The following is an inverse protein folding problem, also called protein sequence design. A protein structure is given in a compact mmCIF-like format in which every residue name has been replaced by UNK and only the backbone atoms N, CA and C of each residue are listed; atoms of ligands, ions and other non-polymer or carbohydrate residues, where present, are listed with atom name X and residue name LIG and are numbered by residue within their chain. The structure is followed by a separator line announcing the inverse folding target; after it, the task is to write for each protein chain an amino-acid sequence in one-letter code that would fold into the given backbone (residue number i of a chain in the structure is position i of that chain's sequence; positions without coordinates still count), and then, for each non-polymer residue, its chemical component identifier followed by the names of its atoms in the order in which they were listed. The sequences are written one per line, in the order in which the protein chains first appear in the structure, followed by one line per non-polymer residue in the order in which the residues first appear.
data_IF_481273487178
#
_entry.id   IF_481273487178
#
_cell.length_a   1.000
_cell.length_b   1.000
_cell.length_c   1.000
_cell.angle_alpha   90.00
_cell.angle_beta   90.00
_cell.angle_gamma   90.00
#
_symmetry.space_group_name_H-M   'P 1'
#
loop_
_entity.id
_entity.type
_entity.pdbx_description
1 polymer ?
#
# COMPACT_ATOMS: atom_id res chain seq x y z
N UNK A 1 -44.97 4.96 49.32
CA UNK A 1 -43.36 4.69 49.47
C UNK A 1 -43.56 3.35 48.29
N UNK A 2 -42.58 3.60 47.28
CA UNK A 2 -42.58 2.29 46.32
C UNK A 2 -42.70 2.95 44.85
N UNK A 3 -41.92 3.73 44.50
CA UNK A 3 -42.09 3.42 42.65
C UNK A 3 -41.18 2.18 42.15
N UNK A 4 -41.90 1.13 41.14
CA UNK A 4 -41.09 0.66 40.31
C UNK A 4 -41.50 1.19 39.19
N UNK A 5 -40.77 1.32 38.63
CA UNK A 5 -40.94 1.63 36.62
C UNK A 5 -40.39 0.48 35.94
N UNK A 6 -41.15 -0.03 35.37
CA UNK A 6 -40.39 -1.46 34.68
C UNK A 6 -41.09 -1.14 32.91
N UNK A 7 -39.96 -0.90 32.65
CA UNK A 7 -40.45 -0.23 30.73
C UNK A 7 -39.13 -1.32 30.22
N UNK A 8 -39.92 -2.42 29.69
CA UNK A 8 -39.08 -3.28 28.58
C UNK A 8 -39.26 -2.64 27.62
N UNK A 9 -37.54 -2.72 26.82
CA UNK A 9 -37.08 -2.72 25.45
C UNK A 9 -36.63 -3.37 24.93
N UNK A 10 -37.80 -4.04 24.04
CA UNK A 10 -37.90 -5.42 23.20
C UNK A 10 -36.32 -4.98 21.92
N UNK A 11 -35.70 -5.85 21.73
CA UNK A 11 -34.44 -5.68 20.75
C UNK A 11 -34.63 -6.30 19.94
N UNK A 12 -34.97 -5.19 18.63
CA UNK A 12 -34.85 -5.93 17.44
C UNK A 12 -33.36 -6.69 17.05
N UNK A 13 -32.80 -7.52 17.00
CA UNK A 13 -31.95 -7.70 16.56
C UNK A 13 -32.20 -7.92 15.26
N UNK A 14 -31.78 -7.27 14.04
CA UNK A 14 -31.65 -7.77 12.54
C UNK A 14 -30.02 -8.08 12.45
N UNK A 15 -30.45 -9.00 12.03
CA UNK A 15 -29.63 -10.77 11.42
C UNK A 15 -29.32 -10.16 9.81
N UNK A 16 -28.33 -9.37 9.77
CA UNK A 16 -27.93 -9.41 8.73
C UNK A 16 -26.57 -10.67 7.75
N UNK A 17 -26.98 -10.88 6.74
CA UNK A 17 -26.46 -12.27 6.59
C UNK A 17 -25.38 -12.15 6.10
N UNK A 18 -24.36 -12.49 6.97
CA UNK A 18 -22.46 -12.82 6.68
C UNK A 18 -22.71 -13.43 5.48
N UNK A 19 -22.62 -12.45 4.15
CA UNK A 19 -21.85 -13.32 2.65
C UNK A 19 -20.32 -13.79 2.66
N UNK A 20 -19.67 -14.86 3.09
CA UNK A 20 -18.81 -15.33 3.14
C UNK A 20 -18.27 -15.23 1.13
N UNK A 21 -17.58 -14.27 2.00
CA UNK A 21 -16.56 -13.88 0.20
C UNK A 21 -16.20 -15.61 -0.35
N UNK A 22 -16.40 -15.61 -1.21
CA UNK A 22 -16.18 -16.74 -2.02
C UNK A 22 -15.30 -16.04 -3.90
N UNK A 23 -14.05 -16.74 -3.24
CA UNK A 23 -13.16 -16.01 -3.87
C UNK A 23 -13.31 -17.45 -5.46
N UNK A 24 -14.20 -16.68 -6.00
CA UNK A 24 -14.09 -18.00 -7.28
C UNK A 24 -12.75 -18.22 -8.22
N UNK A 25 -12.19 -19.05 -8.39
CA UNK A 25 -10.79 -19.24 -8.58
C UNK A 25 -10.95 -19.41 -10.18
N UNK A 26 -11.86 -18.89 -11.03
CA UNK A 26 -11.83 -19.43 -12.42
C UNK A 26 -11.81 -17.95 -13.38
N UNK A 27 -11.06 -17.19 -13.55
CA UNK A 27 -10.86 -15.96 -14.49
C UNK A 27 -9.14 -15.56 -14.82
N UNK A 28 -9.06 -15.07 -16.10
CA UNK A 28 -7.95 -15.31 -17.05
C UNK A 28 -6.98 -14.40 -16.50
N UNK A 29 -5.86 -15.23 -16.36
CA UNK A 29 -4.55 -14.18 -15.75
C UNK A 29 -3.46 -13.84 -17.18
N UNK A 30 -3.79 -13.72 -17.98
CA UNK A 30 -3.56 -13.44 -19.10
C UNK A 30 -3.77 -11.40 -19.28
N UNK A 31 -4.38 -10.75 -19.00
CA UNK A 31 -4.02 -9.54 -18.45
C UNK A 31 -3.74 -8.65 -17.56
N UNK A 32 -3.68 -9.33 -16.97
CA UNK A 32 -2.36 -8.08 -15.38
C UNK A 32 -0.89 -8.39 -16.07
N UNK A 33 -0.58 -9.45 -16.95
CA UNK A 33 0.99 -9.40 -16.75
C UNK A 33 1.13 -8.42 -18.43
N UNK A 34 0.21 -8.64 -19.05
CA UNK A 34 0.86 -7.32 -20.72
C UNK A 34 0.14 -5.63 -20.29
N UNK A 35 -0.30 -5.89 -19.11
CA UNK A 35 -1.17 -4.16 -18.35
C UNK A 35 0.03 -3.44 -17.28
N UNK A 36 1.29 -4.68 -16.85
CA UNK A 36 1.58 -3.71 -15.96
C UNK A 36 2.82 -4.08 -16.76
N UNK A 37 3.22 -4.84 -18.11
CA UNK A 37 4.32 -4.44 -19.33
C UNK A 37 4.27 -3.40 -19.73
N UNK A 38 3.37 -2.99 -20.49
CA UNK A 38 3.24 -1.46 -20.66
C UNK A 38 3.81 -0.11 -19.90
N UNK A 39 2.96 -0.04 -18.68
CA UNK A 39 3.33 0.89 -17.69
C UNK A 39 4.39 1.30 -17.51
N UNK A 40 5.40 0.01 -16.64
CA UNK A 40 6.99 -0.02 -15.97
C UNK A 40 7.61 0.37 -17.41
N UNK A 41 7.37 -0.43 -18.70
CA UNK A 41 8.26 0.05 -19.63
C UNK A 41 7.91 1.74 -20.35
N UNK A 42 6.77 2.05 -20.36
CA UNK A 42 6.64 3.31 -21.27
C UNK A 42 7.32 4.08 -20.67
N UNK A 43 7.10 4.29 -18.54
CA UNK A 43 7.77 5.16 -17.82
C UNK A 43 9.23 5.09 -17.56
N UNK A 44 10.01 4.09 -18.17
CA UNK A 44 11.54 3.74 -18.10
C UNK A 44 11.87 4.38 -19.14
N UNK A 45 10.89 4.52 -20.59
CA UNK A 45 11.34 4.79 -21.75
C UNK A 45 11.43 6.31 -21.88
N UNK A 46 10.48 6.89 -21.22
CA UNK A 46 10.57 8.47 -20.87
C UNK A 46 11.82 9.44 -20.82
N UNK A 47 12.45 8.37 -20.02
CA UNK A 47 13.48 9.18 -19.27
C UNK A 47 14.99 9.44 -20.07
N UNK A 48 15.03 8.33 -21.00
CA UNK A 48 16.23 9.12 -22.32
C UNK A 48 16.54 10.15 -22.93
N UNK A 49 16.57 11.21 -22.29
CA UNK A 49 16.90 12.65 -22.65
C UNK A 49 18.22 12.72 -21.46
N UNK A 50 19.66 12.76 -22.19
CA UNK A 50 20.63 12.75 -21.31
C UNK A 50 20.26 13.92 -20.68
N UNK A 51 20.68 13.97 -19.36
CA UNK A 51 20.91 15.21 -18.57
C UNK A 51 22.13 15.62 -18.07
N UNK A 52 23.00 16.71 -17.90
CA UNK A 52 24.22 16.77 -17.28
C UNK A 52 24.52 16.10 -15.94
N UNK A 53 25.92 15.57 -16.12
CA UNK A 53 26.79 15.45 -15.19
C UNK A 53 26.07 16.35 -13.87
N UNK A 54 26.01 15.94 -12.61
CA UNK A 54 26.15 17.13 -11.57
C UNK A 54 26.86 16.40 -11.17
N UNK A 55 28.12 17.86 -10.67
CA UNK A 55 29.44 17.48 -9.86
C UNK A 55 29.15 17.54 -8.25
N UNK A 56 27.49 17.92 -7.75
CA UNK A 56 28.00 17.88 -6.24
C UNK A 56 27.49 16.57 -5.95
N UNK A 57 28.42 16.45 -4.83
CA UNK A 57 28.17 15.29 -3.91
C UNK A 57 27.28 14.72 -3.11
N UNK A 58 27.07 13.27 -3.51
CA UNK A 58 25.77 12.63 -3.27
C UNK A 58 25.04 13.23 -1.93
N UNK A 59 25.60 13.17 -0.90
CA UNK A 59 25.48 13.43 0.63
C UNK A 59 24.93 15.11 0.73
N UNK A 60 25.43 16.16 0.06
CA UNK A 60 25.17 17.22 0.01
C UNK A 60 23.61 17.44 -0.60
N UNK A 61 23.26 16.99 -1.92
CA UNK A 61 22.10 16.80 -2.21
C UNK A 61 21.35 16.36 -2.06
N UNK A 62 21.77 14.82 -1.16
CA UNK A 62 20.72 14.78 -0.11
C UNK A 62 20.18 15.15 0.85
N UNK A 63 20.95 16.04 1.06
CA UNK A 63 20.25 16.63 2.68
C UNK A 63 19.43 18.19 1.86
N UNK A 64 20.17 19.02 0.48
CA UNK A 64 19.19 19.62 0.20
C UNK A 64 17.35 19.09 -0.39
N UNK A 65 17.73 18.06 -0.90
CA UNK A 65 16.73 17.55 -1.18
C UNK A 65 15.72 16.92 0.02
N UNK A 66 16.01 16.56 0.95
CA UNK A 66 15.27 16.14 2.35
C UNK A 66 15.17 17.50 2.97
N UNK A 67 15.71 18.82 2.50
CA UNK A 67 14.93 19.96 3.03
C UNK A 67 14.28 20.47 2.33
N UNK A 68 14.29 20.36 0.64
CA UNK A 68 13.07 20.89 -0.08
C UNK A 68 11.81 20.66 0.49
N UNK A 69 11.72 18.68 0.05
CA UNK A 69 10.49 18.39 0.07
C UNK A 69 9.52 18.20 1.73
N UNK A 70 10.65 19.06 2.88
CA UNK A 70 10.27 18.87 4.22
C UNK A 70 9.75 20.72 4.11
N UNK A 71 10.34 21.70 3.76
CA UNK A 71 10.41 23.15 3.38
C UNK A 71 9.13 23.23 2.97
N UNK A 72 8.79 22.26 1.71
CA UNK A 72 7.23 22.65 1.44
C UNK A 72 6.24 22.12 2.37
N UNK A 73 5.62 23.12 2.88
CA UNK A 73 4.53 22.42 3.97
C UNK A 73 3.59 21.50 3.35
N UNK A 74 3.64 21.29 1.56
CA UNK A 74 2.73 20.18 0.78
C UNK A 74 3.27 19.24 1.52
N UNK A 75 2.20 18.47 2.58
CA UNK A 75 1.83 17.07 3.02
C UNK A 75 2.61 15.80 2.34
N UNK A 76 3.38 15.65 3.45
CA UNK A 76 3.99 14.16 3.90
C UNK A 76 2.19 13.41 4.11
N UNK A 77 2.16 12.81 2.85
CA UNK A 77 0.81 11.70 2.81
C UNK A 77 0.49 10.95 4.64
N UNK A 78 -0.41 11.45 4.77
CA UNK A 78 -0.57 10.73 6.29
C UNK A 78 -0.69 9.15 6.18
N UNK A 79 0.24 8.50 6.62
CA UNK A 79 0.60 7.24 6.65
C UNK A 79 -0.33 6.56 7.61
N UNK A 80 -0.64 5.70 6.73
CA UNK A 80 -2.21 4.69 7.65
C UNK A 80 -1.61 3.79 8.05
N UNK A 81 -0.18 3.74 9.27
CA UNK A 81 0.14 2.30 9.23
C UNK A 81 -0.57 1.38 10.54
N UNK A 82 -1.58 2.03 10.68
CA UNK A 82 -2.69 1.43 11.58
C UNK A 82 -4.03 0.27 10.52
N UNK A 83 -4.09 0.94 9.34
CA UNK A 83 -4.79 0.24 8.38
C UNK A 83 -4.32 -1.32 7.93
N UNK A 84 -2.73 -1.64 7.96
CA UNK A 84 -2.12 -2.63 7.40
C UNK A 84 -2.40 -3.53 8.75
N UNK A 85 -2.62 -3.53 9.67
CA UNK A 85 -2.50 -4.02 10.70
C UNK A 85 -3.72 -5.06 10.37
N UNK A 86 -4.75 -4.34 10.30
CA UNK A 86 -6.47 -5.10 10.11
C UNK A 86 -6.27 -5.99 9.34
N UNK A 87 -5.02 -6.23 8.15
CA UNK A 87 -5.12 -7.42 7.29
C UNK A 87 -4.32 -8.45 7.90
N UNK A 88 -4.09 -8.43 9.30
CA UNK A 88 -3.16 -9.32 9.93
C UNK A 88 -4.26 -9.92 10.56
N UNK A 89 -3.87 -11.65 11.03
CA UNK A 89 -4.34 -12.13 11.57
C UNK A 89 -4.13 -11.64 13.11
N UNK A 90 -4.88 -11.96 13.93
CA UNK A 90 -4.63 -11.59 15.67
C UNK A 90 -4.23 -12.86 16.05
N UNK A 91 -4.70 -14.10 15.14
CA UNK A 91 -4.26 -15.49 15.82
C UNK A 91 -3.37 -16.10 15.51
N UNK A 92 -2.63 -15.72 14.09
CA UNK A 92 -1.40 -16.87 13.15
C UNK A 92 -0.18 -16.56 14.52
N UNK A 93 0.05 -16.04 15.67
CA UNK A 93 1.26 -16.10 16.15
C UNK A 93 2.11 -15.29 16.05
N UNK A 94 3.16 -14.94 16.49
CA UNK A 94 4.54 -14.27 16.29
C UNK A 94 4.77 -14.75 15.13
N UNK A 95 5.20 -13.71 13.97
CA UNK A 95 5.73 -13.53 13.14
C UNK A 95 7.39 -13.85 13.10
N UNK A 96 8.62 -13.71 12.35
CA UNK A 96 9.94 -13.84 13.17
C UNK A 96 9.73 -12.24 12.86
N UNK A 97 11.13 -11.82 13.40
CA UNK A 97 11.43 -10.23 13.89
C UNK A 97 12.72 -10.11 12.78
N UNK A 98 12.38 -9.37 11.98
CA UNK A 98 13.56 -8.95 10.73
C UNK A 98 14.35 -7.78 11.82
N UNK A 99 15.42 -7.90 11.71
CA UNK A 99 16.67 -7.05 12.34
C UNK A 99 17.47 -6.86 10.59
N UNK A 100 17.59 -7.44 9.93
CA UNK A 100 18.42 -7.45 8.37
C UNK A 100 17.87 -7.24 7.30
N UNK A 101 18.09 -6.39 6.10
CA UNK A 101 17.46 -5.92 5.34
C UNK A 101 17.67 -6.45 4.03
N UNK A 102 18.52 -7.72 4.26
CA UNK A 102 18.53 -8.61 2.73
C UNK A 102 17.76 -9.99 2.45
N UNK A 103 17.91 -10.28 4.43
CA UNK A 103 16.17 -10.99 4.62
C UNK A 103 15.30 -10.86 4.19
N UNK A 104 14.81 -9.18 4.29
CA UNK A 104 13.37 -9.15 3.86
C UNK A 104 13.60 -8.92 2.73
N UNK A 105 14.52 -7.95 1.78
CA UNK A 105 14.37 -7.76 0.18
C UNK A 105 14.42 -9.26 -0.47
N UNK A 106 15.10 -10.50 -0.04
CA UNK A 106 14.75 -11.53 -1.24
C UNK A 106 13.18 -11.82 -1.28
N UNK A 107 12.61 -11.73 0.37
CA UNK A 107 11.30 -12.19 -0.12
C UNK A 107 10.60 -11.22 -0.65
N UNK A 108 11.00 -9.66 -0.66
CA UNK A 108 10.01 -8.17 -1.02
C UNK A 108 10.47 -8.69 -3.14
N UNK A 109 11.69 -9.15 -3.35
CA UNK A 109 11.89 -9.66 -4.60
C UNK A 109 11.23 -10.86 -5.24
N UNK A 110 10.94 -11.78 -4.93
CA UNK A 110 10.11 -13.06 -4.72
C UNK A 110 8.79 -12.21 -5.30
N UNK A 111 8.39 -11.92 -3.74
CA UNK A 111 6.92 -11.53 -3.79
C UNK A 111 6.36 -10.43 -5.22
N UNK A 112 7.59 -9.81 -5.55
CA UNK A 112 7.41 -8.53 -6.85
C UNK A 112 7.61 -9.63 -7.73
N UNK A 113 8.75 -10.25 -8.52
CA UNK A 113 8.57 -11.17 -9.32
C UNK A 113 6.71 -12.23 -9.20
N UNK A 114 6.77 -12.45 -8.47
CA UNK A 114 5.56 -13.76 -8.49
C UNK A 114 3.87 -12.72 -8.82
N UNK A 115 3.83 -10.97 -7.84
CA UNK A 115 2.71 -10.73 -8.91
C UNK A 115 3.01 -10.39 -9.95
N UNK A 116 4.24 -9.61 -10.09
CA UNK A 116 4.20 -8.53 -11.89
C UNK A 116 4.80 -9.71 -12.57
N UNK A 117 5.35 -10.47 -12.84
CA UNK A 117 6.06 -11.38 -13.43
C UNK A 117 7.55 -10.55 -13.78
N UNK A 118 8.19 -9.86 -13.25
CA UNK A 118 9.45 -8.62 -13.49
C UNK A 118 10.25 -8.60 -12.19
N UNK A 119 11.21 -8.53 -12.73
CA UNK A 119 12.34 -8.44 -11.50
C UNK A 119 12.48 -7.38 -11.36
N UNK A 120 12.92 -7.18 -9.80
CA UNK A 120 13.05 -5.95 -8.84
C UNK A 120 12.77 -4.66 -9.53
N UNK A 121 12.47 -3.75 -9.52
CA UNK A 121 13.06 -2.68 -10.46
C UNK A 121 14.42 -1.78 -9.56
N UNK A 122 15.53 -1.83 -10.42
CA UNK A 122 16.54 -1.03 -10.11
C UNK A 122 16.85 -0.01 -9.20
N UNK A 123 15.44 1.23 -9.40
CA UNK A 123 15.27 2.40 -9.51
C UNK A 123 14.70 2.44 -7.77
N UNK A 124 14.37 1.53 -7.55
CA UNK A 124 13.54 1.46 -5.82
C UNK A 124 14.46 0.87 -5.14
N UNK A 125 14.95 2.04 -3.94
CA UNK A 125 15.62 1.68 -2.75
C UNK A 125 14.50 1.13 -1.47
N UNK A 126 15.01 -0.15 -0.76
CA UNK A 126 14.60 -0.14 0.65
C UNK A 126 15.25 0.13 1.83
N UNK A 127 15.56 0.84 2.36
CA UNK A 127 16.15 1.49 3.76
C UNK A 127 15.18 0.68 4.84
N UNK A 128 16.18 -0.55 5.72
CA UNK A 128 15.25 -0.51 7.27
C UNK A 128 15.75 0.28 8.16
N UNK A 129 15.09 1.26 9.29
CA UNK A 129 15.32 2.51 10.13
C UNK A 129 15.15 1.81 11.70
N UNK A 130 15.50 2.11 12.47
CA UNK A 130 14.99 2.26 13.64
C UNK A 130 13.86 2.86 14.49
N UNK A 131 12.76 2.78 15.19
CA UNK A 131 11.96 3.72 15.50
C UNK A 131 12.59 4.68 15.84
N UNK A 132 13.80 5.17 16.08
CA UNK A 132 14.35 6.61 16.67
C UNK A 132 14.52 7.46 15.49
N UNK A 133 15.11 6.65 14.63
CA UNK A 133 15.71 7.18 13.64
C UNK A 133 14.03 7.48 12.14
N UNK A 134 13.61 6.68 12.32
CA UNK A 134 11.83 7.12 11.77
C UNK A 134 11.23 7.91 12.24
N UNK A 135 11.44 8.36 13.72
CA UNK A 135 10.82 9.53 13.97
C UNK A 135 11.58 10.70 13.84
N UNK A 136 13.23 10.40 13.76
CA UNK A 136 13.76 12.23 13.38
C UNK A 136 13.28 11.91 11.60
N UNK A 137 13.14 11.24 10.95
CA UNK A 137 12.54 11.40 9.27
C UNK A 137 11.10 11.46 9.59
N UNK A 138 10.59 11.37 9.49
CA UNK A 138 8.85 11.32 9.77
C UNK A 138 8.49 11.57 11.15
N UNK A 139 7.83 12.84 11.45
CA UNK A 139 7.32 12.89 13.00
C UNK A 139 6.29 12.62 13.37
N UNK A 140 5.49 11.57 12.72
CA UNK A 140 4.48 10.74 12.95
C UNK A 140 4.70 9.70 13.21
N UNK A 141 4.51 8.91 13.96
CA UNK A 141 4.71 7.09 14.22
C UNK A 141 3.94 6.23 13.39
N UNK A 142 4.80 6.51 12.39
CA UNK A 142 4.32 5.51 11.33
C UNK A 142 5.52 4.09 11.08
N UNK A 143 4.65 3.47 10.43
CA UNK A 143 5.03 1.78 9.92
C UNK A 143 6.33 2.42 8.94
N UNK A 144 6.13 2.99 7.75
CA UNK A 144 6.51 3.35 6.48
C UNK A 144 6.17 4.35 5.97
N UNK A 145 6.88 4.77 5.05
CA UNK A 145 6.69 6.00 4.17
C UNK A 145 7.53 5.71 3.18
N UNK A 146 7.21 6.59 1.64
CA UNK A 146 8.02 6.62 0.77
C UNK A 146 8.51 8.27 -0.10
N UNK A 147 9.52 8.23 -0.85
CA UNK A 147 9.95 9.82 -1.28
C UNK A 147 9.65 8.97 -2.79
N UNK A 148 8.82 9.06 -3.50
CA UNK A 148 8.33 8.86 -5.25
C UNK A 148 9.09 10.09 -5.75
N UNK A 149 10.31 9.81 -6.30
CA UNK A 149 11.42 10.84 -7.47
C UNK A 149 11.33 10.48 -8.82
N UNK A 150 10.48 9.61 -9.41
CA UNK A 150 10.38 9.00 -10.29
C UNK A 150 9.77 10.20 -12.10
N UNK A 151 9.60 11.23 -11.15
CA UNK A 151 9.40 12.30 -12.04
C UNK A 151 10.33 13.48 -12.48
N UNK A 152 11.57 13.19 -11.43
CA UNK A 152 12.99 13.77 -11.21
C UNK A 152 13.69 12.62 -12.57
N UNK A 153 13.38 11.42 -12.45
CA UNK A 153 14.44 10.36 -13.16
C UNK A 153 15.43 9.78 -12.49
N UNK A 154 15.14 9.78 -10.83
CA UNK A 154 15.81 9.63 -9.77
C UNK A 154 15.63 8.62 -9.07
N UNK A 155 16.15 7.76 -8.28
CA UNK A 155 15.90 6.48 -7.48
C UNK A 155 14.72 7.14 -6.62
N UNK A 156 13.73 6.39 -6.20
CA UNK A 156 12.63 6.39 -5.00
C UNK A 156 13.17 5.54 -3.88
N UNK A 157 12.91 5.85 -2.86
CA UNK A 157 13.35 5.40 -1.52
C UNK A 157 11.64 4.87 -0.73
N UNK A 158 12.28 3.97 -0.29
CA UNK A 158 10.75 3.26 0.73
C UNK A 158 11.52 3.17 2.39
N UNK A 159 11.24 4.09 3.18
CA UNK A 159 11.39 3.65 4.67
C UNK A 159 10.58 3.05 5.86
N UNK A 160 11.20 1.79 6.33
CA UNK A 160 10.54 0.83 7.16
C UNK A 160 11.28 0.87 8.24
N UNK A 161 10.50 1.07 9.16
CA UNK A 161 10.59 0.58 10.60
C UNK A 161 10.70 -0.80 10.88
N UNK A 162 12.17 -0.71 11.80
CA UNK A 162 12.07 -2.47 12.11
C UNK A 162 11.45 -2.88 12.75
N UNK A 163 10.38 -4.22 12.50
CA UNK A 163 9.37 -4.83 13.30
C UNK A 163 9.82 -6.60 13.22
N UNK A 164 8.02 -6.58 12.91
CA UNK A 164 7.56 -8.29 12.94
C UNK A 164 7.85 -8.23 10.90
N UNK A 165 7.43 -9.64 10.53
CA UNK A 165 8.04 -9.77 9.23
C UNK A 165 6.80 -9.20 8.53
N UNK A 166 5.81 -10.04 9.08
CA UNK A 166 4.54 -9.77 8.59
C UNK A 166 4.14 -8.13 8.41
N UNK A 167 3.91 -6.97 8.95
CA UNK A 167 3.98 -5.98 9.20
C UNK A 167 4.82 -5.41 8.76
N UNK A 168 6.01 -5.70 8.12
CA UNK A 168 7.44 -4.67 7.54
C UNK A 168 6.44 -4.72 5.68
N UNK A 169 6.46 -6.71 5.03
CA UNK A 169 5.79 -6.77 3.91
C UNK A 169 4.50 -6.59 3.87
N UNK A 170 3.91 -5.53 4.52
CA UNK A 170 2.21 -5.48 4.56
C UNK A 170 2.85 -3.74 4.29
N UNK A 171 3.45 -3.23 4.77
CA UNK A 171 3.77 -2.08 4.36
C UNK A 171 4.66 -1.53 3.57
N UNK A 172 5.64 -2.26 3.21
CA UNK A 172 6.24 -2.42 1.67
C UNK A 172 4.96 -2.48 0.54
N UNK A 173 4.22 -3.40 0.35
CA UNK A 173 3.08 -3.74 -0.61
C UNK A 173 2.60 -2.12 -0.72
N UNK A 174 2.45 -1.71 0.24
CA UNK A 174 1.46 -0.18 -0.06
C UNK A 174 2.32 0.81 -0.60
N UNK A 175 3.81 0.89 0.36
CA UNK A 175 5.02 2.00 -0.32
C UNK A 175 5.24 1.48 -1.54
N UNK A 176 5.40 0.77 -1.92
CA UNK A 176 5.45 -0.09 -3.51
C UNK A 176 4.33 0.60 -4.26
N UNK A 177 3.14 0.54 -4.29
CA UNK A 177 1.63 1.29 -4.86
C UNK A 177 2.08 2.65 -5.02
N UNK A 178 3.13 3.58 -4.13
CA UNK A 178 3.40 4.42 -4.24
C UNK A 178 4.56 5.07 -5.42
N UNK A 179 5.52 4.27 -5.38
CA UNK A 179 6.99 4.26 -6.25
C UNK A 179 6.91 3.92 -7.28
N UNK A 180 6.13 2.40 -7.79
CA UNK A 180 6.18 2.36 -8.86
C UNK A 180 5.62 2.96 -10.05
N UNK A 181 5.09 3.98 -10.00
CA UNK A 181 4.63 4.66 -11.19
C UNK A 181 4.52 6.82 -10.57
N UNK A 182 4.83 7.51 -11.46
CA UNK A 182 4.55 8.69 -11.25
C UNK A 182 3.79 8.63 -10.20
N UNK A 183 3.74 10.04 -9.23
CA UNK A 183 2.59 10.20 -8.03
C UNK A 183 1.48 10.92 -8.77
N UNK A 184 0.45 10.66 -8.72
CA UNK A 184 -0.93 11.38 -9.00
C UNK A 184 -1.38 12.66 -8.77
N UNK A 185 -1.85 13.90 -8.71
CA UNK A 185 -1.83 14.57 -8.44
C UNK A 185 -3.14 14.59 -7.63
N UNK A 186 -4.34 13.79 -7.45
CA UNK A 186 -5.13 13.68 -6.47
C UNK A 186 -4.86 12.87 -5.45
N UNK A 187 -5.06 12.90 -3.69
CA UNK A 187 -4.34 12.46 -3.02
C UNK A 187 -5.47 11.63 -2.97
N UNK A 188 -6.69 11.43 -3.34
CA UNK A 188 -7.38 10.12 -2.74
C UNK A 188 -7.26 8.83 -3.84
N UNK A 189 -6.84 9.52 -5.26
CA UNK A 189 -6.34 8.63 -6.39
C UNK A 189 -5.00 8.20 -5.85
N UNK A 190 -4.01 9.08 -5.64
CA UNK A 190 -2.78 8.20 -5.11
C UNK A 190 -2.39 7.02 -4.19
N UNK A 191 -3.48 7.22 -3.15
CA UNK A 191 -4.07 6.56 -1.93
C UNK A 191 -4.64 4.91 -1.83
N UNK A 192 -5.35 5.09 -3.31
CA UNK A 192 -6.29 4.30 -3.85
C UNK A 192 -5.71 3.32 -4.86
N UNK A 193 -4.50 3.91 -5.58
CA UNK A 193 -3.71 3.46 -6.06
C UNK A 193 -2.48 2.60 -5.26
N UNK A 194 -2.17 3.23 -3.79
CA UNK A 194 -1.40 2.01 -2.98
C UNK A 194 -2.19 1.18 -2.07
N UNK A 195 -3.59 1.37 -2.16
CA UNK A 195 -4.49 0.18 -1.64
C UNK A 195 -4.80 -0.68 -2.62
N UNK A 196 -4.99 -0.30 -3.94
CA UNK A 196 -4.92 -1.49 -5.05
C UNK A 196 -3.62 -2.30 -5.15
N UNK A 197 -2.40 -2.08 -5.18
CA UNK A 197 -1.41 -2.79 -5.17
C UNK A 197 -1.09 -3.41 -3.99
N UNK A 198 -1.40 -3.10 -2.68
CA UNK A 198 -1.57 -3.36 -1.43
C UNK A 198 -2.22 -5.03 -1.88
N UNK A 199 -2.96 -4.71 -1.98
CA UNK A 199 -4.26 -6.28 -1.87
C UNK A 199 -3.98 -7.05 -2.58
N UNK A 200 -3.54 -6.51 -3.76
CA UNK A 200 -2.54 -7.77 -5.26
C UNK A 200 -1.38 -8.33 -4.67
N UNK A 201 -0.45 -7.44 -3.80
CA UNK A 201 0.56 -7.70 -3.23
C UNK A 201 0.41 -8.93 -1.85
N UNK A 202 -0.79 -8.47 -1.07
CA UNK A 202 -1.09 -9.36 -0.05
C UNK A 202 -1.80 -10.68 -0.52
N UNK A 203 -2.87 -10.61 -1.85
CA UNK A 203 -3.35 -11.85 -2.37
C UNK A 203 -2.02 -12.63 -2.93
N UNK A 204 -1.23 -11.98 -3.18
CA UNK A 204 0.00 -12.46 -3.61
C UNK A 204 0.97 -13.56 -3.24
N UNK A 205 1.08 -13.17 -1.51
CA UNK A 205 2.06 -13.28 -0.29
C UNK A 205 1.31 -14.85 0.21
N UNK A 206 -0.48 -14.44 0.07
CA UNK A 206 -1.37 -15.20 0.90
C UNK A 206 -0.96 -16.78 -0.38
N UNK A 207 -1.39 -16.51 -1.47
CA UNK A 207 -1.41 -17.86 -2.39
C UNK A 207 0.12 -18.54 -2.53
N UNK A 208 1.03 -17.74 -2.69
CA UNK A 208 2.56 -18.28 -2.34
C UNK A 208 3.06 -18.91 -1.31
N UNK A 209 2.44 -18.39 0.02
CA UNK A 209 3.42 -18.69 1.03
C UNK A 209 4.52 -17.78 1.18
N UNK A 210 4.39 -16.53 0.48
CA UNK A 210 6.24 -15.99 0.48
C UNK A 210 6.46 -15.70 2.21
N UNK A 211 7.57 -15.89 2.64
CA UNK A 211 7.69 -15.78 3.74
C UNK A 211 6.97 -16.57 5.04
N UNK A 212 6.29 -17.39 4.93
CA UNK A 212 5.45 -18.25 5.21
C UNK A 212 4.31 -17.72 6.35
N UNK A 213 3.96 -16.22 5.09
CA UNK A 213 3.10 -15.52 5.61
C UNK A 213 1.49 -16.12 5.33
N UNK A 214 1.26 -17.19 4.55
CA UNK A 214 -0.10 -17.49 4.31
C UNK A 214 -1.08 -17.15 5.30
N UNK A 215 -1.14 -17.60 6.74
CA UNK A 215 -1.63 -17.53 7.43
C UNK A 215 -2.11 -16.51 8.85
N UNK A 216 -1.11 -15.61 8.61
CA UNK A 216 -0.73 -14.18 9.04
C UNK A 216 -1.54 -13.42 8.28
N UNK A 217 -1.64 -13.49 7.03
CA UNK A 217 -2.72 -12.47 5.80
C UNK A 217 -4.13 -12.98 6.19
N UNK A 218 -5.22 -11.99 6.67
CA UNK A 218 -6.37 -12.19 6.27
C UNK A 218 -7.00 -10.88 5.66
N UNK A 219 -7.85 -11.53 4.53
CA UNK A 219 -7.79 -10.79 3.42
C UNK A 219 -10.00 -10.35 2.81
N UNK A 220 -9.92 -11.25 3.94
CA UNK A 220 -11.92 -11.26 3.86
C UNK A 220 -12.68 -11.02 5.39
N UNK A 221 -11.70 -10.08 6.02
CA UNK A 221 -12.36 -9.86 7.41
C UNK A 221 -11.38 -8.05 7.13
N UNK A 222 -11.33 -7.29 6.73
CA UNK A 222 -11.00 -5.81 6.52
C UNK A 222 -12.02 -5.08 7.74
N UNK A 223 -11.25 -4.82 9.01
CA UNK A 223 -12.32 -4.74 10.04
C UNK A 223 -13.32 -3.88 10.39
N UNK A 224 -15.01 -4.05 10.53
CA UNK A 224 -16.10 -3.97 11.24
C UNK A 224 -16.04 -2.73 11.76
N UNK A 225 -15.16 -1.35 11.69
CA UNK A 225 -15.19 -0.58 12.39
C UNK A 225 -15.79 0.67 11.96
N UNK A 226 -16.02 1.06 10.76
CA UNK A 226 -16.87 2.03 9.76
C UNK A 226 -16.05 3.15 9.73
N UNK A 227 -14.92 3.14 9.64
CA UNK A 227 -13.64 4.27 9.48
C UNK A 227 -12.51 4.08 8.02
N UNK A 228 -12.77 3.02 7.68
CA UNK A 228 -12.34 2.67 6.42
C UNK A 228 -11.98 4.00 5.12
N UNK A 229 -11.11 4.47 4.93
CA UNK A 229 -10.94 5.27 3.94
C UNK A 229 -11.16 5.08 2.83
N UNK A 230 -11.54 6.32 2.29
CA UNK A 230 -12.50 6.66 1.03
C UNK A 230 -11.74 6.08 -0.44
N UNK A 231 -10.58 6.02 0.31
CA UNK A 231 -9.60 5.29 -1.07
C UNK A 231 -9.70 3.72 -0.94
N UNK A 232 -9.44 3.22 0.59
CA UNK A 232 -9.37 1.72 0.27
C UNK A 232 -10.77 1.07 0.21
N UNK A 233 -12.05 1.94 0.44
CA UNK A 233 -13.68 1.45 -0.08
C UNK A 233 -13.68 1.51 -1.26
N UNK A 234 -13.19 2.10 -1.73
CA UNK A 234 -12.72 2.38 -3.44
C UNK A 234 -12.70 1.15 -3.95
N UNK A 235 -11.19 0.94 -4.03
CA UNK A 235 -10.58 -0.40 -3.84
C UNK A 235 -11.42 -1.33 -3.84
N UNK A 236 -12.34 -2.00 -2.06
CA UNK A 236 -12.26 -2.64 -1.88
C UNK A 236 -14.07 -2.96 -2.60
N UNK A 237 -14.66 -2.24 -3.14
CA UNK A 237 -15.78 -2.06 -3.54
C UNK A 237 -16.08 -2.70 -5.10
N UNK A 238 -14.83 -2.42 -5.96
CA UNK A 238 -14.22 -2.78 -7.04
C UNK A 238 -13.73 -4.66 -6.80
N UNK A 239 -12.88 -4.65 -5.88
CA UNK A 239 -12.75 -5.83 -5.57
C UNK A 239 -14.04 -6.77 -5.61
N UNK A 240 -14.67 -6.66 -4.64
CA UNK A 240 -15.99 -6.82 -4.70
C UNK A 240 -17.04 -7.18 -5.41
N UNK A 241 -17.05 -5.94 -6.49
CA UNK A 241 -17.56 -6.46 -7.88
C UNK A 241 -16.89 -7.21 -8.76
N UNK A 242 -16.03 -8.28 -8.53
CA UNK A 242 -15.16 -9.16 -9.34
C UNK A 242 -14.25 -8.34 -10.27
N UNK A 243 -13.64 -7.04 -9.68
CA UNK A 243 -12.30 -6.99 -10.32
C UNK A 243 -10.88 -7.09 -9.57
N UNK A 244 -10.48 -8.07 -10.34
CA UNK A 244 -8.72 -8.11 -9.70
C UNK A 244 -8.31 -6.49 -9.01
N UNK A 245 -7.79 -7.11 -8.34
CA UNK A 245 -6.89 -5.63 -7.25
C UNK A 245 -5.44 -4.75 -8.72
N UNK A 246 -5.25 -5.96 -9.11
CA UNK A 246 -3.85 -5.22 -9.80
C UNK A 246 -4.63 -4.87 -11.45
N UNK A 247 -5.44 -4.79 -11.70
CA UNK A 247 -6.26 -4.47 -13.02
C UNK A 247 -7.03 -3.46 -11.99
N UNK A 248 -7.27 -3.41 -10.90
CA UNK A 248 -7.51 -1.56 -10.42
C UNK A 248 -6.27 -0.71 -10.23
N UNK A 249 -5.55 -0.89 -9.65
CA UNK A 249 -3.84 -0.28 -10.18
C UNK A 249 -3.78 0.06 -11.40
N UNK A 250 -3.80 -0.58 -12.23
CA UNK A 250 -3.72 -0.45 -13.61
C UNK A 250 -4.37 0.44 -13.91
N UNK A 251 -5.90 0.49 -13.76
CA UNK A 251 -7.25 1.29 -14.44
C UNK A 251 -6.75 2.61 -13.50
N UNK A 252 -6.36 2.80 -11.98
CA UNK A 252 -6.01 4.08 -11.73
C UNK A 252 -5.20 4.74 -12.23
N UNK A 253 -3.38 3.93 -12.26
CA UNK A 253 -2.58 5.05 -12.71
C UNK A 253 -2.77 5.37 -14.18
N UNK A 254 -3.18 4.56 -15.40
CA UNK A 254 -3.89 4.91 -16.29
C UNK A 254 -4.88 6.40 -16.77
N UNK A 255 -5.83 6.61 -14.85
CA UNK A 255 -6.67 7.17 -15.16
C UNK A 255 -7.74 7.07 -15.77
N UNK A 256 -8.42 6.22 -15.72
CA UNK A 256 -9.31 5.17 -16.66
C UNK A 256 -10.32 5.18 -15.63
N UNK A 257 -9.76 5.14 -14.26
CA UNK A 257 -10.98 4.93 -13.02
C UNK A 257 -10.29 5.88 -11.78
N UNK A 258 -11.02 6.67 -11.24
CA UNK A 258 -11.20 7.56 -10.21
C UNK A 258 -11.85 7.54 -8.90
N UNK A 259 -11.64 8.16 -7.54
CA UNK A 259 -12.27 8.12 -6.71
C UNK A 259 -12.76 9.36 -6.64
N UNK A 260 -14.13 9.17 -6.93
CA UNK A 260 -14.78 10.14 -7.04
C UNK A 260 -15.13 11.31 -5.94
N UNK A 261 -14.92 12.55 -5.77
CA UNK A 261 -15.41 13.32 -4.97
C UNK A 261 -17.08 13.09 -3.96
N UNK A 262 -17.13 13.32 -3.21
CA UNK A 262 -18.31 12.94 -2.46
C UNK A 262 -18.92 13.72 -2.55
N UNK A 263 -20.02 14.08 -3.25
CA UNK A 263 -21.05 15.04 -3.28
C UNK A 263 -21.48 16.03 -2.19
N UNK A 264 -21.28 15.38 -1.14
CA UNK A 264 -21.34 16.06 -0.28
C UNK A 264 -20.22 17.15 0.40
N UNK A 265 -19.05 17.53 -0.29
CA UNK A 265 -18.16 18.20 0.00
C UNK A 265 -18.56 19.76 -0.52
N UNK A 266 -19.85 19.20 -1.36
CA UNK A 266 -19.65 20.80 -2.52
C UNK A 266 -21.05 22.05 -2.06
N UNK A 267 -21.61 21.47 -1.04
CA UNK A 267 -22.71 22.66 -0.22
C UNK A 267 -22.31 22.82 0.88
#
# INVERSE_FOLDING_TARGET
MGCEYNCGLENVVGSYNSSSINFHQDYNAGAGKEGIDYLVEAESRQMFEPRKEYDGGLEEVRKEIYADNYRNKKRVTESYSHVMDDFLNPESGFSAFVGDAEELKSLVEEAFLKLTGRDFPDDVQLNLVDGKEMKKMHPKNVMGFAVNRKHLGLVSEIFIKKGSLDRMMLTIGHELGHVLTRRLSDEKNEEAKAFAFSLAWMKKIKEENIGNLSTAIQLDRPAENGVHNTALDFVLDLVNKGKEAIGVWIDIVKGLIRVEPNAKELF
#
